data_IF_267812650096
#
_entry.id   IF_267812650096
#
_cell.length_a   1.000
_cell.length_b   1.000
_cell.length_c   1.000
_cell.angle_alpha   90.00
_cell.angle_beta   90.00
_cell.angle_gamma   90.00
#
_symmetry.space_group_name_H-M   'P 1'
#
loop_
_entity.id
_entity.type
_entity.pdbx_description
1 polymer ?
#
# COMPACT_ATOMS: atom_id res chain seq x y z
N UNK A 1 46.20 29.87 -33.41
CA UNK A 1 44.78 30.18 -33.17
C UNK A 1 44.48 27.97 -32.84
N UNK A 2 44.69 27.03 -32.89
CA UNK A 2 44.69 25.56 -32.90
C UNK A 2 44.65 25.20 -31.33
N UNK A 3 45.20 26.16 -30.61
CA UNK A 3 45.35 25.68 -29.24
C UNK A 3 44.06 25.59 -28.49
N UNK A 4 43.36 26.57 -28.68
CA UNK A 4 42.16 27.04 -27.83
C UNK A 4 40.69 25.89 -28.04
N UNK A 5 40.67 25.45 -29.55
CA UNK A 5 40.09 24.49 -29.61
C UNK A 5 39.31 23.12 -29.32
N UNK A 6 40.59 22.58 -28.77
CA UNK A 6 40.96 21.15 -28.22
C UNK A 6 40.64 21.27 -26.55
N UNK A 7 40.54 22.46 -25.69
CA UNK A 7 40.36 22.31 -24.19
C UNK A 7 38.74 22.24 -24.18
N UNK A 8 38.30 22.99 -25.06
CA UNK A 8 36.54 23.11 -24.91
C UNK A 8 35.99 21.73 -25.10
N UNK A 9 36.20 21.18 -26.03
CA UNK A 9 35.81 19.53 -26.25
C UNK A 9 35.96 18.51 -25.04
N UNK A 10 37.38 19.10 -24.57
CA UNK A 10 37.49 17.69 -22.98
C UNK A 10 36.12 18.32 -22.39
N UNK A 11 36.50 19.88 -21.96
CA UNK A 11 35.68 19.77 -20.91
C UNK A 11 34.04 19.61 -20.97
N UNK A 12 33.51 19.54 -22.22
CA UNK A 12 31.97 19.26 -22.26
C UNK A 12 31.53 17.38 -22.28
N UNK A 13 32.68 16.72 -22.74
CA UNK A 13 32.97 15.29 -22.45
C UNK A 13 32.76 14.84 -20.33
N UNK A 14 33.21 15.49 -20.04
CA UNK A 14 33.41 15.40 -18.45
C UNK A 14 31.90 16.05 -17.79
N UNK A 15 30.83 16.14 -18.11
CA UNK A 15 29.29 16.83 -17.53
C UNK A 15 28.40 15.41 -17.99
N UNK A 16 28.67 14.37 -18.45
CA UNK A 16 27.37 13.50 -19.10
C UNK A 16 27.58 12.83 -17.95
N UNK A 17 28.43 12.00 -16.99
CA UNK A 17 28.08 11.28 -15.31
C UNK A 17 27.65 11.64 -14.38
N UNK A 18 27.02 13.16 -14.47
CA UNK A 18 25.96 13.04 -12.55
C UNK A 18 25.38 12.70 -13.05
N UNK A 19 24.61 11.18 -13.11
CA UNK A 19 23.74 10.16 -12.82
C UNK A 19 23.30 10.65 -11.53
N UNK A 20 22.47 11.24 -10.95
CA UNK A 20 22.33 11.54 -8.97
C UNK A 20 22.26 10.29 -9.06
N UNK A 21 22.97 9.26 -8.15
CA UNK A 21 22.71 7.74 -7.37
C UNK A 21 21.80 7.93 -6.83
N UNK A 22 20.75 7.14 -7.40
CA UNK A 22 19.83 7.19 -6.53
C UNK A 22 19.96 6.55 -5.30
N UNK A 23 20.08 7.01 -3.74
CA UNK A 23 20.73 6.95 -2.60
C UNK A 23 19.00 5.47 -2.38
N UNK A 24 19.45 4.35 -2.08
CA UNK A 24 19.27 3.13 -1.64
C UNK A 24 19.09 3.49 -0.40
N UNK A 25 18.38 3.15 0.13
CA UNK A 25 18.37 3.02 2.21
C UNK A 25 19.06 2.22 2.29
N UNK A 26 19.96 2.42 3.43
CA UNK A 26 21.41 2.05 4.02
C UNK A 26 20.44 0.94 4.99
N UNK A 27 21.15 -0.31 5.51
CA UNK A 27 20.48 -1.27 6.58
C UNK A 27 20.01 -0.34 7.81
N UNK A 28 20.77 0.53 8.51
CA UNK A 28 20.84 1.34 9.49
C UNK A 28 19.85 2.49 9.57
N UNK A 29 19.40 2.74 8.40
CA UNK A 29 18.13 3.47 8.16
C UNK A 29 16.33 2.59 8.15
N UNK A 30 16.95 1.34 8.68
CA UNK A 30 15.39 0.43 8.77
C UNK A 30 15.11 -0.17 9.84
N UNK A 31 13.99 0.28 10.37
CA UNK A 31 13.91 -0.86 11.55
C UNK A 31 13.10 -1.76 11.20
N UNK A 32 12.73 -2.76 12.11
CA UNK A 32 12.45 -4.31 12.07
C UNK A 32 11.04 -4.39 13.61
N UNK A 33 10.22 -4.12 12.92
CA UNK A 33 8.88 -5.01 13.92
C UNK A 33 8.44 -6.10 13.80
N UNK A 34 8.39 -6.93 15.05
CA UNK A 34 7.93 -8.19 15.04
C UNK A 34 6.70 -8.86 16.18
N UNK A 35 5.99 -9.58 16.08
CA UNK A 35 4.81 -9.61 16.94
C UNK A 35 5.71 -10.72 17.78
N UNK A 36 5.84 -10.42 19.20
CA UNK A 36 6.38 -11.62 20.50
C UNK A 36 5.67 -12.37 20.39
N UNK A 37 4.42 -12.58 20.05
CA UNK A 37 2.81 -13.51 20.35
C UNK A 37 2.57 -14.09 19.29
N UNK A 38 3.11 -13.59 17.64
CA UNK A 38 2.96 -14.47 17.05
C UNK A 38 4.15 -15.83 16.69
N UNK A 39 3.92 -16.75 16.62
CA UNK A 39 4.95 -17.78 16.19
C UNK A 39 5.89 -17.79 14.71
N UNK A 40 7.21 -17.82 14.99
CA UNK A 40 8.56 -17.59 14.20
C UNK A 40 8.54 -16.18 13.79
N UNK A 41 7.67 -14.93 14.34
CA UNK A 41 7.51 -13.66 13.73
C UNK A 41 8.40 -13.07 14.34
N UNK A 42 9.52 -13.12 15.34
CA UNK A 42 10.86 -12.59 16.33
C UNK A 42 11.80 -13.32 15.37
N UNK A 43 12.08 -14.98 14.84
CA UNK A 43 12.59 -15.36 14.43
C UNK A 43 12.64 -15.15 13.05
N UNK A 44 11.87 -15.33 12.41
CA UNK A 44 12.04 -14.48 10.37
C UNK A 44 12.57 -13.05 10.72
N UNK A 45 11.98 -12.62 11.86
CA UNK A 45 12.67 -10.40 11.70
C UNK A 45 13.80 -10.90 11.62
N UNK A 46 14.62 -11.32 12.63
CA UNK A 46 16.27 -11.79 13.17
C UNK A 46 16.58 -12.22 11.75
N UNK A 47 16.35 -13.50 10.89
CA UNK A 47 17.05 -13.99 9.61
C UNK A 47 17.00 -13.22 8.71
N UNK A 48 15.89 -12.31 8.61
CA UNK A 48 15.60 -11.14 7.69
C UNK A 48 16.84 -10.02 7.96
N UNK A 49 16.84 -9.35 9.02
CA UNK A 49 18.07 -8.52 9.16
C UNK A 49 19.51 -8.85 9.72
N UNK A 50 19.46 -10.31 9.50
CA UNK A 50 21.11 -11.05 9.24
C UNK A 50 21.40 -10.88 7.57
N UNK A 51 20.17 -11.26 6.54
CA UNK A 51 20.57 -11.10 5.65
C UNK A 51 20.48 -10.18 4.89
N UNK A 52 19.80 -8.91 5.60
CA UNK A 52 19.97 -7.31 4.91
C UNK A 52 21.07 -6.60 5.69
N UNK A 53 21.68 -7.28 6.73
CA UNK A 53 22.68 -6.57 7.48
C UNK A 53 22.14 -5.37 8.52
N UNK A 54 20.99 -5.61 8.62
CA UNK A 54 19.88 -4.29 9.63
C UNK A 54 20.69 -4.43 10.90
N UNK A 55 21.43 -3.28 11.56
CA UNK A 55 21.30 -3.75 13.19
C UNK A 55 20.64 -4.23 13.89
N UNK A 56 21.32 -5.27 14.95
CA UNK A 56 20.23 -5.96 15.59
C UNK A 56 19.64 -4.81 16.34
N UNK A 57 19.75 -3.69 17.22
CA UNK A 57 19.37 -2.46 18.06
C UNK A 57 18.34 -1.88 17.68
N UNK A 58 17.99 -2.50 16.17
CA UNK A 58 16.77 -1.79 15.02
C UNK A 58 16.03 -3.26 15.04
N UNK A 59 15.87 -4.03 16.03
CA UNK A 59 14.39 -4.52 16.07
C UNK A 59 13.68 -3.95 16.74
N UNK A 60 12.91 -3.83 16.67
CA UNK A 60 11.35 -3.31 17.96
C UNK A 60 10.43 -4.68 17.99
N UNK A 61 10.30 -5.35 19.13
CA UNK A 61 9.72 -6.28 19.29
C UNK A 61 7.82 -5.94 20.29
N UNK A 62 6.97 -5.94 19.30
CA UNK A 62 5.62 -5.59 20.20
C UNK A 62 5.31 -6.97 20.72
N UNK A 63 4.07 -6.69 22.01
CA UNK A 63 3.18 -7.99 22.00
C UNK A 63 1.82 -7.26 21.82
N UNK A 64 0.90 -7.93 20.81
CA UNK A 64 0.21 -7.60 20.00
C UNK A 64 -0.82 -9.00 19.82
N UNK A 65 -2.09 -9.30 19.55
CA UNK A 65 -2.54 -10.01 18.77
C UNK A 65 -2.16 -11.09 17.91
N UNK A 66 -2.06 -11.89 16.96
CA UNK A 66 -1.64 -12.48 16.01
C UNK A 66 -2.94 -13.19 14.99
N UNK A 67 -3.67 -12.19 15.55
CA UNK A 67 -4.66 -12.83 14.59
C UNK A 67 -4.60 -11.38 13.51
N UNK A 68 -5.42 -11.58 12.40
CA UNK A 68 -5.25 -10.40 11.24
C UNK A 68 -5.68 -9.03 11.61
N UNK A 69 -6.48 -9.01 12.96
CA UNK A 69 -6.89 -7.91 13.21
C UNK A 69 -6.62 -7.29 14.67
N UNK A 70 -6.68 -6.29 14.88
CA UNK A 70 -6.13 -5.55 16.52
C UNK A 70 -7.59 -4.09 16.61
N UNK A 71 -7.56 -4.26 18.03
CA UNK A 71 -8.02 -3.06 18.34
C UNK A 71 -7.75 -1.65 18.27
N UNK A 72 -8.34 -0.58 17.72
CA UNK A 72 -7.64 0.57 17.69
C UNK A 72 -6.81 1.01 19.02
N UNK A 73 -7.97 0.45 20.25
CA UNK A 73 -6.69 0.67 21.56
C UNK A 73 -5.45 0.27 21.62
N UNK A 74 -5.55 -1.34 21.18
CA UNK A 74 -4.20 -1.92 21.17
C UNK A 74 -2.93 -1.36 20.40
N UNK A 75 -3.61 -0.92 18.85
CA UNK A 75 -2.42 -0.24 17.95
C UNK A 75 -2.07 1.00 19.18
N UNK A 76 -3.04 1.99 19.00
CA UNK A 76 -2.16 3.34 20.44
C UNK A 76 -1.39 3.25 21.39
N UNK A 77 -1.82 2.03 22.38
CA UNK A 77 -1.28 1.53 23.44
C UNK A 77 0.37 1.00 23.55
N UNK A 78 -0.11 -0.46 22.26
CA UNK A 78 1.10 -1.05 22.24
C UNK A 78 1.99 -0.91 21.07
N UNK A 79 1.78 -0.47 19.96
CA UNK A 79 2.01 -0.50 19.02
C UNK A 79 2.98 1.16 18.83
N UNK A 80 2.00 2.21 18.77
CA UNK A 80 2.63 3.51 18.34
C UNK A 80 3.76 3.83 19.87
N UNK A 81 3.36 3.80 20.87
CA UNK A 81 4.48 4.23 22.01
C UNK A 81 5.84 3.68 21.86
N UNK A 82 6.02 2.54 21.34
CA UNK A 82 7.31 1.94 21.55
C UNK A 82 8.22 2.30 19.73
N UNK A 83 7.36 2.59 18.80
CA UNK A 83 7.61 2.88 17.86
C UNK A 83 8.05 4.04 17.71
N UNK A 84 7.46 5.36 18.38
CA UNK A 84 7.92 6.41 18.43
C UNK A 84 9.29 6.78 18.98
N UNK A 85 9.31 5.96 20.30
CA UNK A 85 10.24 6.21 20.87
C UNK A 85 11.84 5.31 20.53
N UNK A 86 11.58 4.81 19.49
CA UNK A 86 12.71 3.59 18.38
C UNK A 86 12.97 5.18 17.37
N UNK A 87 12.45 5.68 16.44
CA UNK A 87 12.15 6.73 15.91
C UNK A 87 12.81 8.30 16.56
N UNK A 88 12.70 8.51 17.72
CA UNK A 88 13.04 9.57 18.20
C UNK A 88 14.53 8.91 18.98
N UNK A 89 14.98 8.43 19.51
CA UNK A 89 15.99 6.95 19.56
C UNK A 89 17.11 7.51 18.55
N UNK A 90 16.35 6.64 17.05
CA UNK A 90 17.34 6.79 15.75
C UNK A 90 16.66 7.52 14.46
N UNK A 91 17.21 8.78 14.68
CA UNK A 91 16.45 9.86 13.90
C UNK A 91 17.11 9.37 12.43
N UNK A 92 17.94 8.18 12.35
CA UNK A 92 18.04 7.95 10.78
C UNK A 92 17.16 6.73 10.28
N UNK A 93 16.34 6.47 10.82
CA UNK A 93 15.23 5.86 10.59
C UNK A 93 14.49 6.50 9.27
N UNK A 94 14.37 6.15 8.21
CA UNK A 94 13.55 6.26 7.27
C UNK A 94 12.75 5.16 6.63
N UNK A 95 12.72 4.13 6.96
CA UNK A 95 11.64 2.67 6.63
C UNK A 95 11.11 2.35 7.47
N UNK A 96 10.07 1.42 8.30
CA UNK A 96 9.81 0.48 9.01
C UNK A 96 9.41 -0.67 7.89
N UNK A 97 9.94 -1.89 8.46
CA UNK A 97 9.49 -3.44 7.62
C UNK A 97 8.42 -3.56 9.07
N UNK A 98 7.27 -4.04 8.63
CA UNK A 98 6.03 -4.67 9.25
C UNK A 98 6.61 -6.67 9.36
N UNK A 99 7.03 -7.31 10.03
CA UNK A 99 6.95 -8.72 10.01
C UNK A 99 5.97 -9.51 10.00
N UNK A 100 6.07 -10.68 9.40
CA UNK A 100 5.03 -11.81 9.46
C UNK A 100 4.00 -12.00 10.95
N UNK A 101 3.11 -12.15 10.88
CA UNK A 101 2.73 -12.42 12.23
C UNK A 101 1.99 -10.87 12.80
N UNK A 102 2.08 -9.66 12.74
CA UNK A 102 1.53 -8.69 13.08
C UNK A 102 0.11 -8.61 12.24
N UNK A 103 -0.95 -7.54 13.01
CA UNK A 103 -2.06 -7.54 12.32
C UNK A 103 -2.00 -6.61 11.12
N UNK A 104 -2.73 -7.18 10.21
CA UNK A 104 -3.39 -6.29 8.77
C UNK A 104 -3.52 -5.39 9.41
N UNK A 105 -5.06 -4.84 9.98
CA UNK A 105 -6.01 -4.52 9.98
C UNK A 105 -5.95 -3.66 11.29
N UNK A 106 -6.37 -2.54 11.46
CA UNK A 106 -6.90 -1.70 12.93
C UNK A 106 -8.19 -1.87 12.52
N UNK A 107 -9.10 -2.48 13.65
CA UNK A 107 -10.67 -2.42 14.02
C UNK A 107 -11.10 -0.66 14.07
N UNK A 108 -11.89 -0.95 13.21
CA UNK A 108 -12.69 0.82 13.66
C UNK A 108 -12.53 0.98 15.61
N UNK A 109 -12.99 2.30 16.14
CA UNK A 109 -12.81 2.35 17.24
C UNK A 109 -14.95 2.47 17.86
N UNK A 110 -15.29 2.18 16.63
CA UNK A 110 -16.77 2.47 17.17
C UNK A 110 -17.10 3.49 16.84
N UNK A 111 -18.68 3.37 16.20
CA UNK A 111 -19.61 4.99 16.31
C UNK A 111 -19.48 5.47 17.40
N UNK A 112 -19.39 7.09 17.34
CA UNK A 112 -19.99 7.97 18.66
C UNK A 112 -21.21 7.69 18.42
N UNK A 113 -21.68 8.50 20.35
CA UNK A 113 -23.17 8.43 20.28
C UNK A 113 -23.98 9.29 18.95
N UNK A 114 -23.26 10.46 18.59
CA UNK A 114 -23.99 10.90 17.68
C UNK A 114 -24.46 10.12 16.20
N UNK A 115 -22.97 9.79 15.99
CA UNK A 115 -22.66 8.61 14.76
C UNK A 115 -24.04 7.43 15.19
N UNK A 116 -24.15 7.08 16.37
CA UNK A 116 -25.07 5.96 16.66
C UNK A 116 -26.54 6.25 16.21
N UNK A 117 -26.91 7.53 17.35
CA UNK A 117 -28.00 8.04 17.24
C UNK A 117 -28.57 7.93 15.57
N UNK A 118 -27.68 8.50 14.66
CA UNK A 118 -27.60 9.02 13.45
C UNK A 118 -28.13 7.40 12.69
N UNK A 119 -27.06 6.51 13.15
CA UNK A 119 -27.65 5.13 12.81
C UNK A 119 -28.69 4.83 13.15
N UNK A 120 -29.02 4.85 14.26
CA UNK A 120 -30.96 4.24 14.60
C UNK A 120 -31.85 4.82 13.99
N UNK A 121 -31.59 6.36 13.53
CA UNK A 121 -33.20 7.11 12.78
C UNK A 121 -32.79 6.43 11.41
N UNK A 122 -31.40 6.82 10.82
CA UNK A 122 -31.87 5.48 9.50
C UNK A 122 -32.19 4.31 9.28
N UNK A 123 -32.19 3.52 10.09
CA UNK A 123 -32.56 2.33 10.61
C UNK A 123 -34.05 2.10 10.71
N UNK A 124 -34.80 2.90 11.78
CA UNK A 124 -36.11 2.55 11.98
C UNK A 124 -36.27 3.14 10.73
N UNK A 125 -36.40 4.20 9.84
CA UNK A 125 -36.99 4.56 8.84
C UNK A 125 -36.84 3.01 7.73
N UNK A 126 -36.07 2.36 7.92
CA UNK A 126 -35.59 1.12 7.18
C UNK A 126 -36.56 -0.27 7.45
N UNK A 127 -36.68 0.08 8.53
CA UNK A 127 -37.77 -0.96 9.43
C UNK A 127 -39.40 -0.78 9.50
N UNK A 128 -39.98 0.33 8.49
CA UNK A 128 -41.03 0.69 8.48
C UNK A 128 -41.44 -0.05 7.50
N UNK A 129 -40.65 -0.06 5.81
CA UNK A 129 -40.65 -0.75 4.87
C UNK A 129 -40.76 -2.06 4.98
N UNK A 130 -39.87 -2.43 5.57
CA UNK A 130 -39.19 -3.99 6.10
C UNK A 130 -40.98 -4.93 6.54
N UNK A 131 -41.42 -4.29 7.62
CA UNK A 131 -42.41 -4.39 8.08
C UNK A 131 -43.78 -4.16 7.40
N UNK A 132 -44.00 -3.77 6.07
CA UNK A 132 -44.73 -3.66 5.35
C UNK A 132 -44.65 -4.64 4.02
N UNK A 133 -43.48 -5.11 3.96
CA UNK A 133 -43.15 -6.29 3.37
C UNK A 133 -43.64 -7.50 3.95
N UNK A 134 -43.72 -7.64 5.22
CA UNK A 134 -43.66 -8.87 5.90
C UNK A 134 -45.50 -8.86 6.09
N UNK A 135 -46.00 -8.30 5.94
CA UNK A 135 -47.63 -8.11 5.99
C UNK A 135 -48.21 -8.49 4.77
N UNK A 136 -47.33 -8.83 3.74
CA UNK A 136 -47.96 -9.12 2.16
C UNK A 136 -48.28 -7.67 1.73
N UNK A 137 -47.69 -6.55 1.75
CA UNK A 137 -48.64 -5.32 0.95
C UNK A 137 -47.18 -5.12 0.42
N UNK A 138 -47.93 -5.08 -1.22
CA UNK A 138 -47.43 -4.60 -2.12
C UNK A 138 -46.73 -3.27 -2.13
N UNK A 139 -45.63 -2.61 -2.06
CA UNK A 139 -44.95 -1.21 -2.10
C UNK A 139 -45.50 -0.56 -3.24
N UNK A 140 -45.90 0.38 -3.36
CA UNK A 140 -46.01 1.07 -4.82
C UNK A 140 -44.71 1.26 -4.85
N UNK A 141 -44.49 1.87 -6.46
CA UNK A 141 -43.08 2.84 -6.89
C UNK A 141 -42.51 3.29 -6.58
N UNK A 142 -43.16 4.61 -5.93
CA UNK A 142 -42.88 5.95 -4.82
C UNK A 142 -42.47 5.13 -3.84
N UNK A 143 -42.98 4.22 -3.39
CA UNK A 143 -42.17 3.25 -1.93
C UNK A 143 -40.98 2.78 -2.12
N UNK A 144 -40.78 1.76 -2.89
CA UNK A 144 -39.77 1.39 -3.59
C UNK A 144 -38.82 2.49 -3.48
N UNK A 145 -39.16 3.55 -4.36
CA UNK A 145 -37.82 4.59 -4.79
C UNK A 145 -37.33 4.77 -3.67
N UNK A 146 -38.27 5.09 -2.33
CA UNK A 146 -37.93 5.79 -1.80
C UNK A 146 -36.91 5.14 -0.11
N UNK A 147 -37.55 3.29 -0.37
CA UNK A 147 -36.81 2.63 0.25
C UNK A 147 -35.46 2.37 -0.13
N UNK A 148 -35.25 2.46 -1.45
CA UNK A 148 -33.99 2.27 -2.82
C UNK A 148 -33.31 3.37 -1.75
N UNK A 149 -33.28 4.73 -1.57
CA UNK A 149 -32.77 6.02 -1.13
C UNK A 149 -32.38 5.67 0.26
N UNK A 150 -33.20 4.86 1.12
CA UNK A 150 -32.44 4.83 2.56
C UNK A 150 -31.57 4.08 2.77
N UNK A 151 -31.82 2.74 1.76
CA UNK A 151 -31.10 2.12 1.71
C UNK A 151 -29.82 2.14 1.64
N UNK A 152 -29.50 3.17 0.13
CA UNK A 152 -28.38 4.11 -0.24
C UNK A 152 -27.72 4.68 1.05
N UNK A 153 -28.65 5.47 1.88
CA UNK A 153 -28.17 6.55 2.87
C UNK A 153 -27.63 6.00 3.78
N UNK A 154 -28.24 4.55 4.31
CA UNK A 154 -27.73 4.16 4.91
C UNK A 154 -25.98 3.05 5.06
N UNK A 155 -26.30 2.65 3.88
CA UNK A 155 -25.02 2.24 3.33
C UNK A 155 -23.77 3.50 3.06
N UNK A 156 -23.98 4.70 2.71
CA UNK A 156 -23.23 5.69 2.56
C UNK A 156 -22.27 6.31 3.97
N UNK A 157 -23.79 6.48 5.00
CA UNK A 157 -23.36 6.52 5.98
C UNK A 157 -22.75 5.36 7.07
N UNK A 158 -22.90 4.41 6.62
CA UNK A 158 -21.74 3.10 7.31
C UNK A 158 -20.54 2.89 6.52
N UNK A 159 -20.03 3.85 5.73
CA UNK A 159 -18.93 3.79 4.82
C UNK A 159 -18.40 4.96 5.36
N UNK A 160 -18.80 6.04 5.96
CA UNK A 160 -18.18 7.37 6.39
C UNK A 160 -18.11 7.28 7.59
N UNK A 161 -18.40 6.16 8.38
CA UNK A 161 -18.33 5.59 9.99
C UNK A 161 -17.18 5.12 9.90
N UNK A 162 -16.98 4.11 8.81
CA UNK A 162 -15.99 3.58 8.95
C UNK A 162 -14.55 3.23 8.96
N UNK A 163 -14.10 3.76 10.25
CA UNK A 163 -12.60 4.01 10.35
C UNK A 163 -11.78 2.72 10.96
N UNK A 164 -11.85 1.51 9.57
CA UNK A 164 -10.72 0.57 9.92
C UNK A 164 -9.94 1.18 8.93
N UNK A 165 -8.67 0.36 9.79
CA UNK A 165 -7.64 1.11 8.58
C UNK A 165 -6.25 -0.43 8.55
N UNK A 166 -5.08 -0.33 7.52
CA UNK A 166 -4.34 -0.84 7.47
C UNK A 166 -3.58 -0.86 8.69
N UNK A 167 -2.44 -1.15 9.23
CA UNK A 167 -1.43 -0.87 10.31
C UNK A 167 -0.95 -0.28 9.40
N UNK A 168 -0.63 -0.67 8.26
CA UNK A 168 1.09 -0.15 7.51
C UNK A 168 0.44 1.12 7.46
N UNK A 169 -0.42 1.63 6.72
CA UNK A 169 -1.20 2.56 6.42
C UNK A 169 -1.05 3.95 7.84
N UNK A 170 -1.47 3.05 8.65
CA UNK A 170 -1.62 4.15 10.21
C UNK A 170 0.08 4.03 10.64
N UNK A 171 1.00 3.51 10.50
CA UNK A 171 2.67 2.85 10.58
C UNK A 171 2.95 4.61 9.67
N UNK A 172 2.27 4.23 8.50
CA UNK A 172 2.63 6.00 7.97
C UNK A 172 3.02 7.00 8.46
N UNK A 173 1.73 7.41 9.44
CA UNK A 173 1.97 8.31 9.81
C UNK A 173 2.06 8.28 10.82
N UNK A 174 2.74 7.40 11.69
CA UNK A 174 3.15 7.54 12.89
C UNK A 174 3.94 8.58 13.89
N UNK A 175 4.86 9.20 12.67
CA UNK A 175 5.32 10.68 13.35
C UNK A 175 4.28 11.23 13.41
N UNK A 176 3.25 11.81 12.98
CA UNK A 176 2.26 12.62 13.44
C UNK A 176 1.11 11.81 14.53
N UNK A 177 1.52 13.40 15.39
CA UNK A 177 0.89 12.91 16.72
C UNK A 177 -0.78 13.05 16.75
N UNK A 178 -1.30 14.32 15.64
CA UNK A 178 -2.89 13.94 15.68
C UNK A 178 -3.42 13.87 13.93
N UNK A 179 -4.39 13.05 13.65
CA UNK A 179 -4.60 13.46 12.37
C UNK A 179 -6.41 12.84 12.68
N UNK A 180 -7.14 13.44 11.74
CA UNK A 180 -8.50 13.28 11.64
C UNK A 180 -8.64 11.46 11.09
N UNK A 181 -8.65 10.90 11.48
CA UNK A 181 -9.38 9.10 11.17
C UNK A 181 -10.40 9.33 10.10
N UNK A 182 -9.99 9.31 9.00
CA UNK A 182 -11.23 9.33 7.74
C UNK A 182 -10.98 7.87 6.52
N UNK A 183 -11.84 7.93 6.00
CA UNK A 183 -11.87 7.00 5.39
C UNK A 183 -10.86 6.52 3.79
N UNK A 184 -10.03 7.89 3.79
CA UNK A 184 -8.37 7.88 3.43
C UNK A 184 -8.35 9.29 3.41
N UNK A 185 -6.93 9.19 3.42
CA UNK A 185 -6.14 10.49 3.68
C UNK A 185 -5.24 10.55 2.43
N UNK A 186 -5.23 12.27 1.98
CA UNK A 186 -4.27 12.35 0.72
C UNK A 186 -2.59 12.04 0.95
N UNK A 187 -2.07 11.09 -0.13
CA UNK A 187 -1.30 11.03 0.12
C UNK A 187 0.42 12.15 -0.34
N UNK A 188 1.13 12.86 0.42
CA UNK A 188 1.56 13.83 -0.37
C UNK A 188 2.58 13.68 -1.82
N UNK A 189 3.19 12.79 -1.58
CA UNK A 189 3.76 11.43 -2.41
C UNK A 189 3.64 11.31 -4.25
N UNK A 190 1.96 11.12 -3.84
CA UNK A 190 1.06 11.54 -5.27
C UNK A 190 1.64 12.64 -6.10
N UNK A 191 1.43 12.22 -7.49
CA UNK A 191 2.14 13.62 -8.20
C UNK A 191 1.17 14.51 -8.29
N UNK A 192 -0.29 13.17 -8.52
CA UNK A 192 -1.13 14.84 -8.74
C UNK A 192 -1.50 15.70 -7.41
N UNK A 193 -1.11 15.46 -6.17
CA UNK A 193 -1.64 16.50 -5.33
C UNK A 193 -0.17 17.24 -5.10
N UNK A 194 0.95 17.91 -5.82
CA UNK A 194 1.97 18.57 -5.72
C UNK A 194 1.36 20.02 -6.01
N UNK A 195 0.56 20.57 -6.46
CA UNK A 195 -0.03 21.59 -6.41
C UNK A 195 -1.35 22.03 -5.72
N UNK A 196 -1.44 21.04 -4.78
CA UNK A 196 -3.07 21.08 -3.99
C UNK A 196 -2.07 21.18 -2.38
N UNK A 197 -3.07 21.64 -1.53
CA UNK A 197 -2.41 21.83 -0.18
C UNK A 197 -3.15 21.12 0.50
N UNK A 198 -2.50 20.12 1.04
CA UNK A 198 -3.34 19.12 1.64
C UNK A 198 -2.67 18.96 2.96
N UNK A 199 -3.42 18.31 4.28
CA UNK A 199 -3.33 18.38 5.22
C UNK A 199 -1.98 17.44 5.85
N UNK A 200 -1.33 16.64 5.30
CA UNK A 200 -0.06 15.66 5.77
C UNK A 200 1.13 16.68 4.83
N UNK A 201 2.41 16.52 5.60
CA UNK A 201 3.47 16.98 4.77
C UNK A 201 4.06 15.32 4.63
N UNK A 202 5.48 15.43 3.39
CA UNK A 202 6.57 14.91 2.89
C UNK A 202 6.77 13.80 4.39
N UNK A 203 7.04 15.04 5.13
CA UNK A 203 8.00 14.59 6.63
C UNK A 203 7.63 14.23 7.56
N UNK A 204 6.03 14.12 7.46
CA UNK A 204 5.24 13.83 8.52
C UNK A 204 4.72 11.74 7.86
N UNK A 205 5.17 11.56 7.16
CA UNK A 205 5.65 10.27 6.41
C UNK A 205 6.52 9.39 6.42
N UNK A 206 6.30 8.21 6.85
CA UNK A 206 7.58 7.61 7.03
C UNK A 206 7.32 6.06 6.24
N UNK A 207 8.20 5.68 5.34
CA UNK A 207 8.39 4.18 4.27
C UNK A 207 7.68 2.73 5.32
N UNK A 208 6.70 2.54 4.73
CA UNK A 208 5.98 1.01 5.41
C UNK A 208 6.29 -0.10 4.32
N UNK A 209 7.27 -1.06 4.53
CA UNK A 209 7.25 -2.09 3.95
C UNK A 209 6.66 -3.29 4.46
N UNK A 210 5.87 -4.42 4.28
CA UNK A 210 5.37 -5.89 4.68
C UNK A 210 6.51 -6.65 4.41
N UNK A 211 6.58 -7.66 5.25
CA UNK A 211 6.93 -8.71 4.83
C UNK A 211 5.91 -9.97 5.16
N UNK A 212 4.70 -10.88 4.63
CA UNK A 212 4.15 -11.18 5.22
C UNK A 212 4.02 -12.58 3.80
N UNK A 213 3.07 -13.23 4.26
CA UNK A 213 3.13 -14.18 3.56
C UNK A 213 1.84 -15.56 3.97
N UNK A 214 1.36 -16.88 3.04
CA UNK A 214 0.41 -17.91 3.69
C UNK A 214 1.50 -18.84 5.20
N UNK A 215 2.71 -18.53 5.01
CA UNK A 215 3.51 -19.30 6.16
C UNK A 215 5.07 -18.56 6.12
N UNK A 216 5.84 -18.98 6.88
CA UNK A 216 7.10 -18.15 6.85
C UNK A 216 7.88 -19.19 6.14
N UNK A 217 8.28 -19.87 5.75
CA UNK A 217 8.81 -20.13 4.63
C UNK A 217 8.55 -19.24 3.27
N UNK A 218 7.53 -19.01 3.10
CA UNK A 218 7.04 -17.82 2.14
C UNK A 218 7.78 -16.85 2.11
N UNK A 219 8.04 -16.02 2.90
CA UNK A 219 8.35 -14.97 3.21
C UNK A 219 9.90 -15.15 2.84
N UNK A 220 10.54 -16.30 3.53
CA UNK A 220 11.82 -16.55 3.15
C UNK A 220 12.23 -16.72 2.06
N UNK A 221 11.24 -17.61 0.95
CA UNK A 221 11.40 -17.78 -0.32
C UNK A 221 11.45 -15.87 -0.96
N UNK A 222 9.96 -15.14 -0.67
CA UNK A 222 10.10 -13.76 -0.99
C UNK A 222 11.68 -12.98 -1.13
N UNK A 223 12.87 -12.79 0.23
CA UNK A 223 13.49 -12.68 0.72
C UNK A 223 14.80 -13.09 0.20
N UNK A 224 14.86 -14.21 -0.07
CA UNK A 224 15.99 -15.03 -1.04
C UNK A 224 16.08 -14.38 -2.43
N UNK A 225 14.70 -14.65 -2.95
CA UNK A 225 14.39 -14.40 -4.63
C UNK A 225 14.87 -13.05 -4.90
N UNK A 226 14.74 -12.31 -4.11
CA UNK A 226 14.69 -10.54 -3.91
C UNK A 226 16.45 -10.26 -3.98
N UNK A 227 17.12 -10.90 -3.12
CA UNK A 227 18.27 -10.70 -2.91
C UNK A 227 19.03 -11.56 -3.95
N UNK A 228 18.49 -12.74 -4.66
CA UNK A 228 18.97 -13.33 -5.66
C UNK A 228 19.20 -11.97 -6.75
N UNK A 229 18.20 -11.66 -6.89
CA UNK A 229 17.35 -10.75 -8.46
C UNK A 229 18.28 -9.48 -8.10
N UNK A 230 18.26 -8.85 -7.11
CA UNK A 230 19.21 -7.90 -6.67
C UNK A 230 20.87 -8.17 -7.41
N UNK A 231 21.58 -9.36 -7.16
CA UNK A 231 22.84 -9.46 -7.48
C UNK A 231 22.67 -10.00 -9.00
N UNK A 232 21.68 -10.76 -9.32
CA UNK A 232 22.11 -11.22 -11.25
C UNK A 232 21.07 -10.57 -11.62
N UNK A 233 20.65 -9.56 -11.36
CA UNK A 233 19.26 -9.49 -12.10
C UNK A 233 17.80 -10.12 -12.57
N UNK A 234 17.01 -9.24 -13.35
CA UNK A 234 16.03 -9.87 -13.73
C UNK A 234 16.15 -11.11 -14.80
N UNK A 235 15.71 -12.40 -15.15
CA UNK A 235 16.34 -12.69 -16.02
C UNK A 235 14.66 -14.03 -16.36
N UNK A 236 14.25 -14.29 -17.82
CA UNK A 236 13.04 -14.99 -17.57
C UNK A 236 12.28 -14.26 -18.83
N UNK A 237 10.56 -14.60 -18.69
CA UNK A 237 10.00 -13.74 -20.25
C UNK A 237 8.92 -12.81 -19.32
N UNK A 238 8.94 -11.88 -19.42
CA UNK A 238 7.84 -11.10 -18.49
C UNK A 238 6.56 -11.28 -19.47
N UNK A 239 5.37 -11.83 -18.90
CA UNK A 239 3.92 -11.94 -19.19
C UNK A 239 3.50 -10.47 -19.04
N UNK A 240 2.66 -9.68 -19.92
CA UNK A 240 1.69 -8.78 -19.78
C UNK A 240 0.66 -8.97 -20.29
N UNK A 241 -0.83 -8.71 -19.42
CA UNK A 241 -1.81 -9.41 -19.95
C UNK A 241 -2.65 -7.85 -19.83
N UNK A 242 -2.95 -7.21 -21.51
CA UNK A 242 -3.88 -5.95 -21.45
C UNK A 242 -5.07 -6.92 -21.60
N UNK A 243 -6.29 -6.02 -21.63
CA UNK A 243 -7.56 -6.15 -22.08
C UNK A 243 -8.09 -5.85 -23.48
N UNK A 244 -7.52 -5.05 -23.67
CA UNK A 244 -7.97 -4.44 -24.86
C UNK A 244 -6.15 -3.97 -25.92
N UNK A 245 -6.32 -4.21 -27.26
CA UNK A 245 -5.57 -3.69 -28.27
C UNK A 245 -4.94 -2.35 -27.79
N UNK A 246 -3.89 -1.87 -28.35
CA UNK A 246 -2.45 -0.72 -27.55
C UNK A 246 -3.62 0.90 -28.35
N UNK A 247 -3.93 1.34 -27.55
CA UNK A 247 -4.79 2.55 -27.82
C UNK A 247 -3.60 3.58 -28.79
N UNK A 248 -2.75 3.34 -29.01
CA UNK A 248 -1.67 4.38 -29.12
C UNK A 248 -1.89 6.04 -28.50
N UNK A 249 -1.70 6.79 -29.50
CA UNK A 249 -2.16 8.27 -29.25
C UNK A 249 -3.36 8.82 -28.83
N UNK A 250 -3.95 7.85 -28.99
CA UNK A 250 -5.83 8.25 -28.23
C UNK A 250 -5.82 8.20 -27.11
N UNK A 251 -6.75 9.52 -26.68
CA UNK A 251 -7.26 9.82 -25.22
C UNK A 251 -7.40 8.69 -24.36
N UNK A 252 -7.22 7.92 -23.51
CA UNK A 252 -8.58 7.00 -22.26
C UNK A 252 -7.96 7.71 -21.45
N UNK A 253 -9.26 6.64 -20.56
CA UNK A 253 -9.45 6.93 -18.96
C UNK A 253 -9.38 5.83 -18.15
N UNK A 254 -9.53 5.98 -17.30
CA UNK A 254 -10.03 4.67 -15.99
C UNK A 254 -9.34 3.41 -16.36
N UNK A 255 -10.01 2.50 -16.54
CA UNK A 255 -9.16 1.23 -17.03
C UNK A 255 -8.12 0.99 -18.33
N UNK A 256 -8.45 1.59 -19.06
CA UNK A 256 -8.08 2.08 -20.45
C UNK A 256 -6.84 2.71 -20.44
N UNK A 257 -6.48 3.66 -19.55
CA UNK A 257 -5.31 4.24 -19.21
C UNK A 257 -4.07 3.46 -18.51
N UNK A 258 -4.88 2.50 -17.65
CA UNK A 258 -4.01 1.57 -17.09
C UNK A 258 -3.82 0.48 -17.69
N UNK A 259 -4.24 -0.06 -18.60
CA UNK A 259 -4.27 -0.76 -19.94
C UNK A 259 -3.10 -0.21 -20.99
N UNK A 260 -3.46 0.66 -21.08
CA UNK A 260 -2.32 1.59 -21.96
C UNK A 260 -0.91 1.57 -21.33
N UNK A 261 -0.88 1.93 -19.77
CA UNK A 261 0.11 1.83 -19.20
C UNK A 261 0.97 0.22 -19.52
N UNK A 262 0.29 -0.66 -19.25
CA UNK A 262 0.80 -2.02 -19.66
C UNK A 262 1.22 -2.47 -21.01
N UNK A 263 0.64 -1.70 -22.13
CA UNK A 263 1.27 -1.89 -23.02
C UNK A 263 2.96 -0.97 -23.31
N UNK A 264 2.99 -0.13 -22.65
CA UNK A 264 3.74 0.91 -22.61
C UNK A 264 5.25 0.00 -21.72
N UNK A 265 5.05 -0.53 -20.86
CA UNK A 265 5.59 -1.19 -20.24
C UNK A 265 6.45 -2.38 -20.58
N UNK A 266 5.06 -3.44 -21.53
CA UNK A 266 5.58 -4.40 -21.98
C UNK A 266 6.95 -3.87 -23.63
N UNK A 267 6.62 -2.41 -23.96
CA UNK A 267 6.99 -1.97 -25.10
C UNK A 267 8.77 -1.76 -24.77
N UNK A 268 8.91 -1.35 -23.19
CA UNK A 268 9.96 -0.62 -22.92
C UNK A 268 11.24 -2.07 -23.07
N UNK A 269 10.21 -2.99 -22.04
CA UNK A 269 11.18 -3.94 -21.44
C UNK A 269 11.88 -4.81 -22.91
N UNK A 270 10.84 -5.01 -23.59
CA UNK A 270 10.96 -5.26 -25.22
C UNK A 270 12.58 -4.75 -25.57
N UNK A 271 12.56 -3.14 -25.62
CA UNK A 271 13.72 -2.71 -26.41
C UNK A 271 14.39 -2.95 -25.60
N UNK A 272 14.70 -3.00 -24.45
CA UNK A 272 16.04 -3.32 -23.28
C UNK A 272 16.42 -5.16 -23.49
N UNK A 273 16.02 -5.73 -24.63
CA UNK A 273 16.10 -6.74 -24.77
C UNK A 273 15.86 -7.92 -23.97
N UNK A 274 14.71 -7.47 -23.25
CA UNK A 274 13.71 -8.62 -22.89
C UNK A 274 12.79 -9.53 -23.37
N UNK A 275 12.61 -10.83 -23.26
CA UNK A 275 11.95 -11.57 -23.84
C UNK A 275 10.51 -11.39 -22.94
N UNK A 276 9.28 -10.59 -23.74
CA UNK A 276 7.77 -9.98 -23.41
C UNK A 276 7.19 -11.35 -24.18
N UNK A 277 6.30 -11.56 -23.08
CA UNK A 277 5.02 -12.04 -24.00
C UNK A 277 3.46 -11.23 -23.54
N UNK A 278 2.93 -10.59 -24.65
CA UNK A 278 2.21 -9.55 -24.28
C UNK A 278 0.65 -9.99 -25.09
N UNK A 279 -0.55 -10.65 -24.28
CA UNK A 279 -1.59 -10.60 -24.28
C UNK A 279 -2.30 -9.78 -24.32
N UNK A 280 -3.46 -9.20 -25.82
CA UNK A 280 -4.06 -8.01 -25.58
C UNK A 280 -5.19 -7.93 -26.01
N UNK A 281 -5.95 -9.80 -25.39
CA UNK A 281 -7.32 -10.45 -25.71
C UNK A 281 -7.80 -9.97 -24.55
N UNK A 282 -9.58 -10.10 -24.65
CA UNK A 282 -10.63 -9.71 -23.62
C UNK A 282 -10.16 -10.96 -22.57
N UNK A 283 -10.03 -12.15 -22.67
CA UNK A 283 -9.94 -13.14 -21.83
C UNK A 283 -8.04 -13.03 -21.00
N UNK A 284 -8.33 -14.09 -19.59
CA UNK A 284 -7.27 -13.74 -18.73
C UNK A 284 -6.18 -14.70 -19.67
N UNK A 285 -5.36 -14.85 -18.86
CA UNK A 285 -4.26 -15.89 -19.39
C UNK A 285 -5.28 -17.06 -18.90
N UNK A 286 -4.75 -17.99 -19.71
CA UNK A 286 -5.20 -19.61 -19.14
C UNK A 286 -4.02 -20.03 -18.67
N UNK A 287 -4.28 -21.51 -17.88
CA UNK A 287 -3.79 -22.58 -17.22
C UNK A 287 -2.24 -22.65 -18.39
N UNK A 288 -1.20 -22.38 -18.77
CA UNK A 288 -0.52 -22.80 -20.03
C UNK A 288 -0.09 -22.17 -20.69
N UNK A 289 -0.61 -20.83 -20.70
CA UNK A 289 -0.27 -19.48 -21.16
C UNK A 289 1.36 -19.15 -20.75
N UNK A 290 1.04 -19.00 -19.55
CA UNK A 290 2.59 -19.11 -19.14
C UNK A 290 3.51 -20.33 -18.23
N UNK A 291 4.03 -20.37 -19.02
CA UNK A 291 4.94 -21.80 -18.96
C UNK A 291 5.86 -21.33 -17.53
N UNK A 292 6.19 -22.67 -16.82
CA UNK A 292 6.59 -22.61 -15.78
C UNK A 292 8.59 -22.48 -16.23
#
# INVERSE_FOLDING_TARGET
MRFFTVILVTSCALLSFSGIPALALSPDEVIVIANRNAANSVGLATWYMEKRKIPKENLLQVFVTDKETCSRETYLKKIVPPVRRALAKNRKINAIVTMYGLPLRIASPGMTKDEQARMDQLTAQKKKFDALKENNEQLTEDQKKTLYQEIKKIKQFKTSTDKTASLDSELMLVKKERYKINFWLPNPFFLPWRSQKIAIDKSDVIMVSRLDGAAPSIVQRIVNDSIEAETKGLSGTAYFDARWKNPGQKKVSGYGLYDKSIHEAAGRLKKEGMNVVLDDKQGLFQPGDCPN
#
